data_IF_455848607813
#
_entry.id   IF_455848607813
#
_cell.length_a   1.000
_cell.length_b   1.000
_cell.length_c   1.000
_cell.angle_alpha   90.00
_cell.angle_beta   90.00
_cell.angle_gamma   90.00
#
_symmetry.space_group_name_H-M   'P 1'
#
loop_
_entity.id
_entity.type
_entity.pdbx_description
1 polymer ?
#
# COMPACT_ATOMS: atom_id res chain seq x y z
N UNK A 1 -24.74 -3.33 7.43
CA UNK A 1 -23.44 -4.19 6.43
C UNK A 1 -22.29 -2.59 6.93
N UNK A 2 -21.38 -2.92 7.27
CA UNK A 2 -20.43 -2.20 7.42
C UNK A 2 -19.02 -2.38 6.45
N UNK A 3 -18.89 -1.15 6.09
CA UNK A 3 -17.72 -0.93 5.16
C UNK A 3 -16.58 -0.60 5.90
N UNK A 4 -15.41 -1.04 5.96
CA UNK A 4 -14.13 -0.68 6.34
C UNK A 4 -13.05 -0.27 5.52
N UNK A 5 -12.15 0.99 6.01
CA UNK A 5 -11.36 0.99 4.77
C UNK A 5 -10.67 1.76 5.38
N UNK A 6 -8.82 1.37 4.74
CA UNK A 6 -7.86 1.79 5.66
C UNK A 6 -6.62 2.48 4.49
N UNK A 7 -6.42 3.39 4.88
CA UNK A 7 -5.24 3.87 4.44
C UNK A 7 -4.06 3.45 4.03
N UNK A 8 -2.89 4.26 3.31
CA UNK A 8 -1.80 3.67 3.03
C UNK A 8 -0.80 3.71 4.22
N UNK A 9 -1.11 4.36 5.18
CA UNK A 9 -0.16 4.63 6.47
C UNK A 9 -0.89 2.71 7.24
N UNK A 10 -1.86 3.05 7.28
CA UNK A 10 -2.65 1.71 7.99
C UNK A 10 -2.24 -0.05 7.10
N UNK A 11 -1.89 0.30 6.08
CA UNK A 11 -0.91 -1.05 5.70
C UNK A 11 0.23 -0.68 4.82
N UNK A 12 1.15 0.33 5.36
CA UNK A 12 2.39 0.79 5.07
C UNK A 12 3.56 0.00 5.64
N UNK A 13 3.56 -0.94 6.85
CA UNK A 13 4.75 -2.10 6.94
C UNK A 13 3.54 -3.35 8.03
N UNK A 14 4.28 -4.54 7.93
CA UNK A 14 3.24 -5.49 8.61
C UNK A 14 2.75 -5.43 9.65
N UNK A 15 3.23 -4.62 10.93
CA UNK A 15 2.72 -4.61 12.16
C UNK A 15 1.67 -3.57 11.71
N UNK A 16 1.49 -2.58 11.00
CA UNK A 16 0.19 -1.94 10.47
C UNK A 16 -0.93 -2.58 10.01
N UNK A 17 -0.24 -3.25 9.36
CA UNK A 17 -1.39 -4.31 8.56
C UNK A 17 -2.03 -5.37 10.05
N UNK A 18 -1.25 -5.73 10.71
CA UNK A 18 -1.75 -6.83 11.39
C UNK A 18 -2.39 -5.81 12.70
N UNK A 19 -2.36 -4.99 12.96
CA UNK A 19 -3.43 -3.86 13.96
C UNK A 19 -4.12 -3.57 13.40
N UNK A 20 -4.60 -3.35 11.50
CA UNK A 20 -5.37 -3.37 10.76
C UNK A 20 -6.34 -3.91 10.71
N UNK A 21 -5.83 -5.81 10.79
CA UNK A 21 -6.54 -7.12 10.72
C UNK A 21 -7.50 -7.19 12.26
N UNK A 22 -6.21 -6.66 13.51
CA UNK A 22 -7.22 -6.45 15.05
C UNK A 22 -8.22 -6.35 15.31
N UNK A 23 -8.68 -5.04 14.01
CA UNK A 23 -9.55 -3.71 14.48
C UNK A 23 -10.73 -4.84 13.71
N UNK A 24 -10.48 -5.11 12.32
CA UNK A 24 -11.42 -5.61 11.51
C UNK A 24 -12.06 -7.07 12.18
N UNK A 25 -11.22 -7.90 13.04
CA UNK A 25 -11.45 -8.89 13.92
C UNK A 25 -12.28 -9.15 15.17
N UNK A 26 -12.53 -7.12 15.56
CA UNK A 26 -13.16 -7.56 16.65
C UNK A 26 -14.54 -7.08 16.33
N UNK A 27 -15.05 -7.34 15.22
CA UNK A 27 -16.37 -7.16 14.44
C UNK A 27 -16.90 -7.70 13.62
N UNK A 28 -18.07 -8.84 13.56
CA UNK A 28 -17.93 -10.24 12.49
C UNK A 28 -19.24 -8.87 11.35
N UNK A 29 -19.27 -8.18 11.82
CA UNK A 29 -20.44 -7.72 10.67
C UNK A 29 -19.23 -6.31 9.76
N UNK A 30 -18.11 -6.54 9.94
CA UNK A 30 -17.17 -6.19 9.39
C UNK A 30 -16.23 -6.50 8.32
N UNK A 31 -17.32 -7.37 6.88
CA UNK A 31 -17.19 -8.30 6.48
C UNK A 31 -16.52 -7.84 4.52
N UNK A 32 -16.68 -6.64 4.70
CA UNK A 32 -16.44 -5.62 3.52
C UNK A 32 -15.60 -4.66 3.53
N UNK A 33 -14.02 -4.87 3.57
CA UNK A 33 -12.37 -4.04 3.79
C UNK A 33 -12.32 -3.29 2.15
N UNK A 34 -12.13 -2.47 2.51
CA UNK A 34 -11.19 -1.68 1.06
C UNK A 34 -9.75 -1.35 2.09
N UNK A 35 -8.84 -1.53 1.14
CA UNK A 35 -7.35 -0.38 1.14
C UNK A 35 -6.85 0.05 0.24
N UNK A 36 -6.22 1.19 0.75
CA UNK A 36 -5.16 1.82 -0.51
C UNK A 36 -4.08 1.28 -0.65
N UNK A 37 -3.46 1.39 -1.58
CA UNK A 37 -1.69 0.67 -1.83
C UNK A 37 -1.17 1.01 -0.68
N UNK A 38 0.18 0.41 -0.43
CA UNK A 38 0.97 0.75 0.52
C UNK A 38 1.94 2.27 0.26
N UNK A 39 2.12 2.28 1.78
CA UNK A 39 2.21 4.01 1.53
C UNK A 39 3.72 4.27 0.68
N UNK A 40 3.15 5.33 -0.02
CA UNK A 40 4.38 5.96 -0.89
C UNK A 40 3.97 5.23 -2.39
N UNK A 41 3.42 3.86 -2.46
CA UNK A 41 3.82 3.34 -3.74
C UNK A 41 2.90 4.11 -4.64
N UNK A 42 1.49 4.54 -4.54
CA UNK A 42 0.91 4.98 -5.96
C UNK A 42 1.46 6.27 -6.33
N UNK A 43 2.53 6.81 -5.30
CA UNK A 43 2.94 7.45 -5.65
C UNK A 43 4.42 7.48 -6.74
N UNK A 44 4.75 6.96 -6.69
CA UNK A 44 5.99 5.54 -7.12
C UNK A 44 5.22 5.46 -8.44
N UNK A 45 4.22 4.93 -8.40
CA UNK A 45 3.22 4.55 -9.99
C UNK A 45 3.04 5.38 -10.68
N UNK A 46 2.68 7.03 -10.34
CA UNK A 46 2.66 8.16 -10.73
C UNK A 46 3.69 8.76 -11.39
N UNK A 47 5.00 8.49 -10.80
CA UNK A 47 6.00 9.03 -11.01
C UNK A 47 6.56 7.87 -12.08
N UNK A 48 6.32 6.87 -12.61
CA UNK A 48 6.48 5.82 -13.99
C UNK A 48 5.78 6.44 -15.20
N UNK A 49 5.01 7.11 -14.90
CA UNK A 49 4.09 8.11 -15.65
C UNK A 49 4.67 9.06 -16.28
N UNK A 50 5.74 9.06 -15.79
CA UNK A 50 6.26 10.52 -16.65
C UNK A 50 7.20 10.20 -18.08
N UNK A 51 7.07 10.91 -18.87
CA UNK A 51 7.28 10.69 -20.52
C UNK A 51 8.80 11.28 -20.45
N UNK A 52 9.36 12.13 -19.14
CA UNK A 52 10.83 12.39 -19.64
C UNK A 52 11.39 11.34 -18.45
N UNK A 53 10.63 10.25 -18.08
CA UNK A 53 11.77 9.32 -17.19
C UNK A 53 12.55 8.19 -18.04
N UNK A 54 14.06 8.69 -18.40
CA UNK A 54 15.16 7.64 -18.66
C UNK A 54 14.89 6.07 -18.14
N UNK A 55 15.62 5.18 -18.46
CA UNK A 55 15.53 4.07 -18.12
C UNK A 55 16.12 3.71 -16.83
N UNK A 56 17.61 4.58 -16.44
CA UNK A 56 17.83 4.18 -15.25
C UNK A 56 17.28 4.96 -14.34
N UNK A 57 17.09 6.27 -14.01
CA UNK A 57 15.70 6.94 -13.02
C UNK A 57 13.88 5.40 -12.59
N UNK A 58 13.50 5.16 -13.90
CA UNK A 58 12.57 4.03 -14.18
C UNK A 58 13.02 2.76 -13.38
N UNK A 59 14.20 2.57 -13.50
CA UNK A 59 14.70 0.78 -12.99
C UNK A 59 14.78 1.13 -11.45
N UNK A 60 15.19 2.35 -11.33
CA UNK A 60 15.31 3.13 -9.60
C UNK A 60 13.91 2.71 -8.88
N UNK A 61 12.89 3.16 -9.63
CA UNK A 61 11.54 3.78 -9.04
C UNK A 61 11.06 2.05 -8.77
N UNK A 62 11.08 1.17 -9.56
CA UNK A 62 10.86 -0.13 -9.70
C UNK A 62 11.26 -0.65 -8.30
N UNK A 63 13.04 -0.83 -8.26
CA UNK A 63 13.50 -1.08 -6.93
C UNK A 63 13.24 -0.78 -6.04
N UNK A 64 12.71 0.37 -5.73
CA UNK A 64 11.92 1.06 -4.40
C UNK A 64 10.53 0.37 -4.53
N UNK A 65 9.57 0.21 -5.45
CA UNK A 65 8.83 -0.47 -5.43
C UNK A 65 8.45 -2.09 -4.49
N UNK A 66 9.22 -2.83 -5.10
CA UNK A 66 9.75 -4.00 -5.08
C UNK A 66 10.18 -4.19 -3.29
N UNK A 67 11.24 -3.12 -3.18
CA UNK A 67 11.87 -3.47 -1.85
C UNK A 67 10.93 -3.22 -0.86
N UNK A 68 9.96 -1.92 -1.24
CA UNK A 68 8.91 -1.79 0.01
C UNK A 68 7.79 -3.08 0.14
N UNK A 69 7.81 -3.46 -1.02
CA UNK A 69 7.12 -4.68 -0.73
C UNK A 69 7.61 -6.27 -0.31
N UNK A 70 8.98 -6.10 -0.81
CA UNK A 70 9.71 -7.63 -0.07
C UNK A 70 10.13 -7.31 2.02
N UNK A 71 10.28 -5.83 1.90
CA UNK A 71 10.62 -5.70 2.99
C UNK A 71 9.34 -5.32 4.10
N UNK A 72 7.89 -5.69 3.56
CA UNK A 72 6.98 -5.55 4.23
C UNK A 72 6.83 -6.53 5.65
#
# INVERSE_FOLDING_TARGET
MIVSKFGGTSVGTFQAMQKSAEIVSEDVDRSFIVISATSGTTNDLVALMSPELDSTAREAIIIRIKERHLSI
#
